data_IF_647861294114
#
_entry.id   IF_647861294114
#
_cell.length_a   1.000
_cell.length_b   1.000
_cell.length_c   1.000
_cell.angle_alpha   90.00
_cell.angle_beta   90.00
_cell.angle_gamma   90.00
#
_symmetry.space_group_name_H-M   'P 1'
#
loop_
_entity.id
_entity.type
_entity.pdbx_description
1 polymer ?
#
# COMPACT_ATOMS: atom_id res chain seq x y z
N UNK A 1 -2.66 -19.50 1.78
CA UNK A 1 -3.31 -18.23 0.98
C UNK A 1 -2.74 -16.90 0.95
N UNK A 2 -2.52 -16.08 -0.05
CA UNK A 2 -1.60 -14.82 -0.20
C UNK A 2 -2.19 -14.04 0.56
N UNK A 3 -3.45 -14.06 1.47
CA UNK A 3 -4.04 -13.12 1.77
C UNK A 3 -3.91 -13.06 3.82
N UNK A 4 -3.18 -14.14 3.73
CA UNK A 4 -2.54 -14.68 5.24
C UNK A 4 -1.36 -14.01 5.64
N UNK A 5 -0.47 -13.16 4.68
CA UNK A 5 0.29 -12.25 5.34
C UNK A 5 0.12 -11.03 5.43
N UNK A 6 -1.03 -10.41 4.48
CA UNK A 6 -1.42 -9.32 4.80
C UNK A 6 -2.47 -9.08 6.51
N UNK A 7 -2.93 -10.54 6.47
CA UNK A 7 -3.68 -10.71 7.98
C UNK A 7 -3.45 -10.93 9.07
N UNK A 8 -1.65 -10.99 9.24
CA UNK A 8 -0.53 -11.36 9.88
C UNK A 8 0.26 -10.30 10.80
N UNK A 9 0.15 -8.97 9.82
CA UNK A 9 0.34 -7.63 10.44
C UNK A 9 -1.02 -7.12 11.32
N UNK A 10 -2.00 -7.60 11.24
CA UNK A 10 -3.21 -7.06 11.89
C UNK A 10 -3.11 -7.71 13.58
N UNK A 11 -3.15 -9.14 13.73
CA UNK A 11 -3.86 -9.88 14.89
C UNK A 11 -3.14 -9.23 16.07
N UNK A 12 -2.25 -9.21 16.17
CA UNK A 12 -1.83 -8.20 17.62
C UNK A 12 -2.60 -6.87 17.76
N UNK A 13 -3.43 -6.21 17.12
CA UNK A 13 -4.26 -4.42 16.99
C UNK A 13 -5.39 -5.16 17.40
N UNK A 14 -6.05 -6.60 16.59
CA UNK A 14 -7.44 -7.07 16.84
C UNK A 14 -7.11 -7.68 18.24
N UNK A 15 -6.19 -7.90 18.86
CA UNK A 15 -6.12 -8.47 20.42
C UNK A 15 -6.76 -7.38 21.55
N UNK A 16 -6.16 -6.22 20.95
CA UNK A 16 -6.01 -4.82 21.85
C UNK A 16 -7.37 -4.39 22.00
N UNK A 17 -7.94 -4.69 20.81
CA UNK A 17 -9.61 -3.90 20.70
C UNK A 17 -10.19 -4.64 21.14
N UNK A 18 -10.57 -6.01 21.41
CA UNK A 18 -11.51 -6.86 21.93
C UNK A 18 -11.54 -6.22 23.63
N UNK A 19 -10.65 -5.89 24.40
CA UNK A 19 -10.31 -5.46 25.38
C UNK A 19 -10.85 -3.88 25.27
N UNK A 20 -10.45 -3.32 24.49
CA UNK A 20 -11.10 -1.83 24.59
C UNK A 20 -12.39 -1.39 24.34
N UNK A 21 -12.69 -2.52 23.33
CA UNK A 21 -14.52 -2.37 23.13
C UNK A 21 -15.35 -2.76 23.92
N UNK A 22 -14.85 -3.97 25.26
CA UNK A 22 -15.98 -3.92 26.45
C UNK A 22 -15.62 -3.19 27.43
N UNK A 23 -14.93 -2.17 27.41
CA UNK A 23 -14.76 -0.68 28.23
C UNK A 23 -15.38 0.64 27.58
N UNK A 24 -16.29 1.01 28.45
CA UNK A 24 -16.87 1.96 28.11
C UNK A 24 -16.40 3.09 27.56
N UNK A 25 -16.26 3.13 26.88
CA UNK A 25 -16.05 4.41 25.89
C UNK A 25 -16.87 5.54 26.37
N UNK A 26 -16.17 6.57 26.71
CA UNK A 26 -16.58 7.71 27.51
C UNK A 26 -17.69 8.41 26.09
N UNK A 27 -18.99 8.98 25.94
CA UNK A 27 -19.39 10.06 25.21
C UNK A 27 -18.48 11.08 24.12
N UNK A 28 -17.86 11.48 24.92
CA UNK A 28 -17.09 12.77 24.45
C UNK A 28 -15.84 11.61 23.22
N UNK A 29 -15.04 10.49 23.39
CA UNK A 29 -14.46 10.04 23.02
C UNK A 29 -15.51 9.47 21.34
N UNK A 30 -16.51 9.37 21.46
CA UNK A 30 -17.29 9.41 20.11
C UNK A 30 -17.84 10.19 19.11
N UNK A 31 -17.49 11.67 19.45
CA UNK A 31 -17.58 13.02 18.73
C UNK A 31 -16.69 13.06 17.79
N UNK A 32 -15.45 12.43 18.38
CA UNK A 32 -13.95 13.02 17.37
C UNK A 32 -13.90 11.99 16.39
N UNK A 33 -13.92 10.26 17.12
CA UNK A 33 -13.80 9.18 16.12
C UNK A 33 -14.52 8.83 15.29
N UNK A 34 -14.37 7.76 14.22
CA UNK A 34 -15.31 7.47 13.21
C UNK A 34 -16.13 5.85 14.39
N UNK A 35 -17.38 5.97 13.83
CA UNK A 35 -18.32 5.30 14.30
C UNK A 35 -17.02 3.29 14.41
N UNK A 36 -17.04 2.68 15.40
CA UNK A 36 -15.95 1.66 15.13
C UNK A 36 -16.64 0.25 14.83
N UNK A 37 -17.21 0.06 13.66
CA UNK A 37 -17.52 -1.08 12.94
C UNK A 37 -16.93 -2.12 12.95
N UNK A 38 -15.55 -1.79 12.92
CA UNK A 38 -14.25 -3.04 12.50
C UNK A 38 -13.90 -3.59 13.60
N UNK A 39 -13.85 -2.88 14.86
CA UNK A 39 -12.25 -3.52 15.66
C UNK A 39 -10.79 -3.16 15.23
N UNK A 40 -10.97 -2.63 14.36
CA UNK A 40 -9.49 -2.06 13.53
C UNK A 40 -9.21 -0.68 14.13
N UNK A 41 -8.12 -0.45 15.65
CA UNK A 41 -8.09 0.83 16.00
C UNK A 41 -7.01 2.04 14.72
N UNK A 42 -6.45 1.12 14.02
CA UNK A 42 -5.89 1.94 13.36
C UNK A 42 -6.95 2.84 12.08
N UNK A 43 -7.59 1.75 11.45
CA UNK A 43 -9.21 2.72 10.66
C UNK A 43 -9.55 3.32 11.10
N UNK A 44 -9.83 3.61 12.75
CA UNK A 44 -10.20 4.36 13.31
C UNK A 44 -9.45 5.40 13.80
N UNK A 45 -7.98 5.59 13.75
CA UNK A 45 -7.27 6.64 14.17
C UNK A 45 -7.29 6.45 15.46
N UNK A 46 -7.63 5.63 16.41
CA UNK A 46 -6.62 5.24 17.59
C UNK A 46 -5.30 4.50 18.02
N UNK A 47 -4.87 4.23 16.92
CA UNK A 47 -3.32 3.34 17.38
C UNK A 47 -2.82 4.81 17.70
N UNK A 48 -1.52 4.87 18.65
CA UNK A 48 -0.32 5.42 18.39
C UNK A 48 0.58 4.77 17.61
N UNK A 49 1.30 5.39 16.91
CA UNK A 49 2.53 4.75 16.28
C UNK A 49 3.02 3.56 17.02
N UNK A 50 3.48 2.48 15.87
CA UNK A 50 4.26 1.52 16.54
C UNK A 50 5.63 2.17 17.15
N UNK A 51 6.05 1.70 17.88
CA UNK A 51 7.58 1.96 18.46
C UNK A 51 8.80 0.80 18.10
N UNK A 52 10.23 1.09 17.99
CA UNK A 52 10.87 0.30 18.15
C UNK A 52 10.79 -0.41 19.68
N UNK A 53 10.27 0.35 20.42
CA UNK A 53 10.44 -0.15 21.64
C UNK A 53 9.04 -1.40 22.50
N UNK A 54 8.24 -1.71 21.24
CA UNK A 54 7.07 -2.35 21.73
C UNK A 54 7.95 -3.98 21.57
N UNK A 55 8.18 -4.53 22.91
CA UNK A 55 8.29 -5.70 22.72
C UNK A 55 7.09 -7.39 22.27
N UNK A 56 5.46 -6.33 22.37
CA UNK A 56 4.75 -7.46 21.69
C UNK A 56 4.50 -7.34 20.70
N UNK A 57 4.88 -6.08 19.60
CA UNK A 57 5.00 -5.72 18.11
C UNK A 57 6.37 -6.78 17.63
N UNK A 58 7.43 -6.72 18.21
CA UNK A 58 8.25 -7.78 17.93
C UNK A 58 7.88 -9.16 18.05
N UNK A 59 7.74 -9.69 19.49
CA UNK A 59 7.56 -11.06 19.47
C UNK A 59 6.41 -11.09 18.40
N UNK A 60 5.40 -10.47 18.24
CA UNK A 60 4.44 -10.91 17.09
C UNK A 60 4.92 -11.27 15.61
N UNK A 61 5.82 -10.32 15.45
CA UNK A 61 6.92 -10.53 13.89
C UNK A 61 7.95 -11.89 14.11
N UNK A 62 8.66 -11.84 15.13
CA UNK A 62 9.41 -13.20 15.38
C UNK A 62 8.68 -14.42 15.20
N UNK A 63 7.47 -14.65 15.78
CA UNK A 63 6.28 -15.51 15.88
C UNK A 63 5.47 -15.84 14.51
N UNK A 64 5.26 -14.54 13.93
CA UNK A 64 4.32 -14.87 12.27
C UNK A 64 5.19 -14.96 10.68
N UNK A 65 6.56 -14.28 10.97
CA UNK A 65 7.42 -14.65 10.15
C UNK A 65 7.46 -16.15 8.94
N UNK A 66 6.31 -15.94 8.01
CA UNK A 66 6.18 -17.44 7.85
C UNK A 66 7.47 -17.74 6.52
N UNK A 67 8.28 -16.94 5.73
CA UNK A 67 9.71 -16.92 5.48
C UNK A 67 10.96 -17.14 5.55
N UNK A 68 10.72 -16.67 7.25
CA UNK A 68 11.66 -16.96 8.62
C UNK A 68 12.93 -17.00 7.84
N UNK A 69 13.49 -16.79 6.76
CA UNK A 69 15.15 -16.76 6.18
C UNK A 69 14.45 -15.67 4.93
N UNK A 70 14.67 -14.39 5.09
CA UNK A 70 15.38 -13.45 3.86
C UNK A 70 16.47 -13.86 4.35
N UNK A 71 17.35 -14.22 4.04
CA UNK A 71 18.73 -14.55 4.49
C UNK A 71 19.15 -12.79 3.79
N UNK A 72 19.92 -11.76 4.27
CA UNK A 72 20.15 -10.61 4.15
C UNK A 72 20.64 -10.49 2.61
N UNK A 73 20.15 -10.98 1.76
CA UNK A 73 21.03 -10.01 0.44
C UNK A 73 21.09 -8.52 0.44
N UNK A 74 21.94 -7.81 -0.32
CA UNK A 74 22.24 -6.66 -0.05
C UNK A 74 20.66 -5.77 -0.24
N UNK A 75 19.56 -6.33 -0.74
CA UNK A 75 18.31 -6.34 -1.58
C UNK A 75 17.00 -6.41 -1.26
N UNK A 76 17.24 -6.81 0.24
CA UNK A 76 15.80 -7.98 0.88
C UNK A 76 15.34 -8.68 0.19
N UNK A 77 16.13 -9.78 -0.07
CA UNK A 77 15.54 -10.46 -1.36
C UNK A 77 14.94 -10.37 -2.70
N UNK A 78 15.69 -9.21 -2.97
CA UNK A 78 15.52 -9.02 -4.42
C UNK A 78 16.67 -10.28 -5.27
N UNK A 79 17.52 -10.69 -4.95
CA UNK A 79 18.41 -11.28 -5.68
C UNK A 79 17.38 -13.09 -5.43
N UNK A 80 16.44 -13.13 -4.99
CA UNK A 80 15.75 -14.46 -5.12
C UNK A 80 14.23 -14.25 -6.08
N UNK A 81 14.32 -12.96 -7.05
CA UNK A 81 13.35 -12.50 -7.64
C UNK A 81 13.24 -13.22 -9.22
N UNK A 82 12.69 -13.97 -9.71
CA UNK A 82 12.39 -13.76 -11.41
C UNK A 82 11.67 -13.43 -11.71
N UNK A 83 12.07 -12.53 -12.12
CA UNK A 83 11.24 -11.07 -13.50
C UNK A 83 11.14 -11.80 -14.13
N UNK A 84 10.06 -11.35 -15.08
CA UNK A 84 9.13 -12.20 -16.04
C UNK A 84 10.24 -11.59 -17.81
N UNK A 85 9.90 -12.21 -18.31
CA UNK A 85 11.03 -12.27 -19.65
C UNK A 85 10.48 -10.85 -20.23
N UNK A 86 9.45 -10.40 -20.29
CA UNK A 86 8.68 -9.04 -20.72
C UNK A 86 9.28 -7.56 -20.19
N UNK A 87 10.40 -8.19 -19.10
CA UNK A 87 11.06 -7.13 -18.33
C UNK A 87 13.22 -7.24 -18.41
N UNK A 88 12.59 -8.16 -19.34
CA UNK A 88 14.54 -7.93 -19.60
C UNK A 88 14.68 -6.77 -20.23
N UNK A 89 15.95 -6.43 -20.04
CA UNK A 89 16.53 -5.16 -20.25
C UNK A 89 15.84 -4.15 -19.68
N UNK A 90 14.73 -3.96 -19.25
CA UNK A 90 14.20 -2.82 -17.94
C UNK A 90 14.96 -2.99 -17.14
N UNK A 91 15.03 -1.46 -16.74
CA UNK A 91 15.73 -1.30 -15.57
C UNK A 91 14.76 -1.48 -14.19
N UNK A 92 15.31 -2.19 -13.39
CA UNK A 92 14.62 -2.33 -11.66
C UNK A 92 15.18 -1.55 -10.72
N UNK A 93 14.48 -1.10 -10.29
CA UNK A 93 14.59 0.25 -9.10
C UNK A 93 13.28 -0.07 -7.77
N UNK A 94 14.55 -0.87 -7.01
CA UNK A 94 14.24 -1.10 -5.48
C UNK A 94 13.68 -0.03 -5.06
N UNK A 95 12.35 0.03 -3.90
CA UNK A 95 12.34 0.84 -2.75
C UNK A 95 11.28 0.43 -1.81
N UNK A 96 10.64 0.91 -1.38
CA UNK A 96 10.13 1.00 -0.44
C UNK A 96 8.58 1.22 0.02
N UNK A 97 7.22 0.66 0.96
CA UNK A 97 6.51 1.54 0.96
C UNK A 97 5.92 1.51 2.18
N UNK A 98 5.47 2.76 2.66
CA UNK A 98 5.50 2.94 4.60
C UNK A 98 4.25 3.57 4.71
N UNK A 99 3.79 3.15 5.93
CA UNK A 99 3.14 3.82 6.71
C UNK A 99 3.24 4.45 8.11
N UNK A 100 2.70 4.44 9.20
CA UNK A 100 3.12 5.11 10.88
C UNK A 100 3.47 3.57 11.35
N UNK A 101 3.06 2.99 10.71
CA UNK A 101 3.44 1.31 11.38
C UNK A 101 5.01 0.96 11.78
N UNK A 102 6.04 1.50 10.35
CA UNK A 102 7.34 1.67 10.48
C UNK A 102 8.08 2.70 11.68
N UNK A 103 7.39 3.76 12.35
CA UNK A 103 7.73 3.97 13.45
C UNK A 103 8.72 5.16 13.20
N UNK A 104 9.86 5.57 13.50
CA UNK A 104 10.71 6.45 13.41
C UNK A 104 11.76 5.57 12.17
N UNK A 105 11.95 6.48 10.99
CA UNK A 105 12.71 5.90 10.39
C UNK A 105 14.01 7.01 10.18
N UNK A 106 15.48 6.35 10.22
CA UNK A 106 16.95 6.96 9.59
C UNK A 106 16.84 6.80 8.14
N UNK A 107 16.08 8.16 7.00
CA UNK A 107 16.20 8.31 5.90
C UNK A 107 17.34 7.79 5.69
N UNK A 108 18.64 8.47 6.04
CA UNK A 108 20.02 8.76 5.54
C UNK A 108 20.45 6.94 5.53
N UNK A 109 20.37 6.32 6.21
CA UNK A 109 20.16 4.85 6.40
C UNK A 109 19.88 4.10 5.56
N UNK A 110 18.27 4.29 5.12
CA UNK A 110 17.74 3.62 4.26
C UNK A 110 18.13 4.07 3.08
N UNK A 111 18.57 5.26 2.22
CA UNK A 111 19.16 5.35 1.23
C UNK A 111 20.45 5.17 0.90
N UNK A 112 21.07 5.01 2.20
CA UNK A 112 22.69 4.62 2.05
C UNK A 112 22.43 2.65 1.77
N UNK A 113 21.33 2.08 1.98
CA UNK A 113 21.03 0.90 2.14
C UNK A 113 20.87 0.32 0.82
N UNK A 114 20.53 1.11 -0.62
CA UNK A 114 20.42 0.68 -1.77
C UNK A 114 18.72 1.20 -1.72
N UNK A 115 18.16 1.58 -0.74
CA UNK A 115 16.55 2.09 -1.22
C UNK A 115 16.44 3.38 -2.30
N UNK A 116 15.67 3.21 -3.71
CA UNK A 116 15.84 4.65 -4.27
C UNK A 116 14.74 5.20 -4.62
N UNK A 117 13.33 4.62 -3.80
CA UNK A 117 12.21 5.42 -4.07
C UNK A 117 11.35 4.70 -2.88
N UNK A 118 10.39 5.46 -2.20
CA UNK A 118 9.32 5.37 -1.14
C UNK A 118 7.89 5.15 -1.62
N UNK A 119 7.17 4.73 -1.50
CA UNK A 119 5.84 5.63 -1.24
C UNK A 119 5.24 5.44 0.09
N UNK A 120 4.65 6.80 0.23
CA UNK A 120 4.42 6.88 1.65
C UNK A 120 2.55 7.01 1.88
N UNK A 121 2.15 6.57 2.53
CA UNK A 121 0.70 6.53 2.78
C UNK A 121 0.37 7.87 3.08
N UNK A 122 -0.31 8.69 2.76
CA UNK A 122 -1.40 9.54 2.86
C UNK A 122 -2.11 9.94 4.31
N UNK A 123 -3.14 8.43 4.09
CA UNK A 123 -4.24 8.32 4.98
C UNK A 123 -5.07 7.55 4.38
N UNK A 124 -5.89 7.35 5.04
CA UNK A 124 -7.21 6.48 5.37
C UNK A 124 -8.44 6.70 5.28
N UNK A 125 -9.40 6.17 4.22
CA UNK A 125 -10.78 5.92 5.17
C UNK A 125 -10.99 4.83 6.00
N UNK A 126 -11.95 5.33 6.99
CA UNK A 126 -12.10 4.59 8.28
C UNK A 126 -12.83 3.32 7.66
N UNK A 127 -12.80 2.18 8.48
CA UNK A 127 -13.84 0.79 8.10
C UNK A 127 -14.99 0.96 8.24
N UNK A 128 -15.26 1.44 9.33
CA UNK A 128 -16.55 2.11 10.02
C UNK A 128 -17.61 2.83 9.23
N UNK A 129 -18.46 2.53 9.53
CA UNK A 129 -20.23 3.39 8.59
C UNK A 129 -19.90 4.71 9.04
N UNK A 130 -19.27 5.28 9.04
CA UNK A 130 -18.71 7.06 9.04
C UNK A 130 -18.21 6.76 8.18
N UNK A 131 -17.13 6.05 7.90
CA UNK A 131 -16.08 6.41 6.30
C UNK A 131 -15.14 7.67 6.78
N UNK A 132 -14.68 8.22 7.88
CA UNK A 132 -13.94 8.90 7.83
C UNK A 132 -12.38 9.13 7.38
N UNK A 133 -12.04 10.34 6.94
CA UNK A 133 -11.42 10.69 6.05
C UNK A 133 -9.84 10.82 7.04
N UNK A 134 -8.76 10.25 7.51
CA UNK A 134 -7.76 10.54 8.14
C UNK A 134 -6.92 10.37 7.96
N UNK A 135 -6.15 11.34 8.61
CA UNK A 135 -4.51 11.85 7.59
C UNK A 135 -3.42 10.58 8.55
N UNK A 136 -2.45 9.75 7.87
CA UNK A 136 -1.29 9.36 8.63
C UNK A 136 -0.70 10.15 9.49
N UNK A 137 -0.58 9.66 10.76
CA UNK A 137 -0.19 10.43 11.62
C UNK A 137 1.47 10.70 11.09
N UNK A 138 2.42 9.93 10.77
CA UNK A 138 3.58 10.25 10.25
C UNK A 138 3.91 10.82 8.77
N UNK A 139 2.93 10.72 7.67
CA UNK A 139 2.77 11.43 6.82
C UNK A 139 3.99 12.43 6.19
N UNK A 140 3.48 13.77 6.53
CA UNK A 140 4.07 14.63 7.02
C UNK A 140 5.82 14.78 7.13
N UNK A 141 6.08 13.85 7.96
CA UNK A 141 6.98 13.42 8.84
C UNK A 141 7.99 12.47 8.10
N UNK A 142 8.05 11.66 7.42
CA UNK A 142 8.45 10.67 6.51
C UNK A 142 8.31 11.67 5.12
N UNK A 143 7.12 12.49 4.18
CA UNK A 143 7.50 12.97 3.00
C UNK A 143 8.67 13.97 3.14
N UNK A 144 8.75 14.67 4.40
CA UNK A 144 9.62 15.45 4.24
C UNK A 144 11.29 14.91 4.64
N UNK A 145 11.68 13.38 5.61
CA UNK A 145 12.62 13.06 5.67
C UNK A 145 12.93 12.64 4.28
N UNK A 146 12.24 11.54 3.69
CA UNK A 146 12.56 11.11 2.52
C UNK A 146 12.57 12.03 1.00
N UNK A 147 12.34 13.25 1.09
CA UNK A 147 12.76 14.16 0.27
C UNK A 147 14.37 14.75 0.44
N UNK A 148 14.40 14.93 1.82
CA UNK A 148 15.63 15.33 2.14
C UNK A 148 16.83 14.14 2.17
N UNK A 149 16.21 13.07 2.33
CA UNK A 149 17.42 12.43 1.78
C UNK A 149 17.66 12.12 0.39
N UNK A 150 16.69 12.32 -0.54
CA UNK A 150 17.07 12.51 -1.83
C UNK A 150 16.50 11.16 -2.38
N UNK A 151 15.32 10.83 -1.92
CA UNK A 151 14.71 9.27 -2.44
C UNK A 151 13.66 9.98 -3.37
N UNK A 152 13.28 9.38 -4.46
CA UNK A 152 12.16 9.69 -5.28
C UNK A 152 11.39 9.04 -4.34
N UNK A 153 9.83 10.04 -4.32
CA UNK A 153 8.40 9.93 -3.37
C UNK A 153 7.49 10.13 -4.24
N UNK A 154 6.59 8.83 -3.93
CA UNK A 154 5.11 8.66 -4.09
C UNK A 154 4.55 8.51 -3.08
N UNK A 155 2.98 8.60 -3.17
CA UNK A 155 2.04 8.15 -2.08
C UNK A 155 1.01 7.72 -2.48
N UNK A 156 0.27 7.07 -1.49
CA UNK A 156 -0.63 6.05 -1.29
C UNK A 156 -1.67 6.38 -0.40
N UNK A 157 -2.75 6.66 -0.69
CA UNK A 157 -4.12 6.03 -0.15
C UNK A 157 -5.14 4.95 0.06
N UNK A 158 -5.41 4.45 1.59
CA UNK A 158 -5.71 3.30 1.42
C UNK A 158 -7.42 3.53 1.48
N UNK A 159 -8.20 2.94 0.97
CA UNK A 159 -9.71 3.27 0.64
C UNK A 159 -10.61 2.82 1.19
N UNK A 160 -11.38 2.83 1.65
CA UNK A 160 -12.56 2.22 2.16
C UNK A 160 -13.95 3.48 1.49
N UNK A 161 -13.96 3.41 0.53
CA UNK A 161 -15.14 4.16 -0.37
C UNK A 161 -15.87 3.45 -0.54
N UNK A 162 -17.40 3.36 -1.02
CA UNK A 162 -18.36 2.76 -1.41
C UNK A 162 -19.64 3.15 -3.04
N UNK A 163 -18.41 4.84 -2.97
CA UNK A 163 -19.07 5.13 -3.92
C UNK A 163 -18.08 6.46 -4.75
N UNK A 164 -18.39 6.78 -6.08
CA UNK A 164 -17.60 7.10 -6.63
C UNK A 164 -17.01 8.73 -6.52
N UNK A 165 -18.16 9.16 -5.85
CA UNK A 165 -18.12 10.44 -4.80
C UNK A 165 -17.57 10.31 -3.63
N UNK A 166 -17.58 9.53 -2.83
CA UNK A 166 -16.23 9.09 -1.91
C UNK A 166 -14.72 9.14 -2.21
N UNK A 167 -14.64 8.26 -2.96
CA UNK A 167 -13.42 8.08 -3.99
C UNK A 167 -13.01 9.50 -4.61
N UNK A 168 -13.89 10.22 -5.18
CA UNK A 168 -13.18 11.79 -5.87
C UNK A 168 -12.80 12.47 -4.34
N UNK A 169 -13.82 12.81 -2.99
CA UNK A 169 -13.33 12.85 -2.49
C UNK A 169 -11.80 13.19 -1.32
N UNK A 170 -12.12 11.54 -1.48
CA UNK A 170 -10.31 10.98 -0.78
C UNK A 170 -9.61 11.57 -2.01
N UNK A 171 -9.69 11.48 -3.05
CA UNK A 171 -8.17 11.87 -4.16
C UNK A 171 -8.72 13.59 -3.90
N UNK A 172 -9.08 13.89 -3.99
CA UNK A 172 -8.76 15.98 -2.76
C UNK A 172 -8.97 15.87 -1.84
N UNK A 173 -8.80 14.95 -0.85
CA UNK A 173 -7.99 15.13 0.24
C UNK A 173 -6.68 14.57 0.67
N UNK A 174 -6.19 14.09 -0.36
CA UNK A 174 -4.83 13.77 -1.07
C UNK A 174 -4.12 14.93 -1.51
N UNK A 175 -5.17 15.34 -2.27
CA UNK A 175 -4.39 16.61 -3.38
C UNK A 175 -4.02 18.06 -2.29
N UNK A 176 -5.36 17.99 -1.06
CA UNK A 176 -5.01 18.99 -0.25
C UNK A 176 -3.35 18.64 0.56
N UNK A 177 -2.91 17.35 1.00
CA UNK A 177 -1.96 16.73 1.84
C UNK A 177 -0.64 17.02 1.06
N UNK A 178 -1.24 16.39 -0.12
CA UNK A 178 0.51 16.75 -1.25
C UNK A 178 0.63 17.92 -1.46
N UNK A 179 -0.42 19.08 -1.62
CA UNK A 179 -0.19 20.48 -2.16
C UNK A 179 1.77 21.10 -1.75
N UNK A 180 2.53 21.48 -2.65
CA UNK A 180 3.40 22.20 -2.53
C UNK A 180 4.50 21.55 -2.44
N UNK A 181 4.48 20.19 -3.00
CA UNK A 181 5.44 18.85 -2.43
C UNK A 181 5.58 18.46 -4.49
N UNK A 182 6.39 18.14 -4.88
CA UNK A 182 6.66 17.44 -5.86
C UNK A 182 7.01 15.84 -6.04
N UNK A 183 6.48 15.01 -6.60
CA UNK A 183 6.03 14.19 -6.52
C UNK A 183 7.01 13.17 -7.60
N UNK A 184 8.21 12.52 -7.54
CA UNK A 184 8.57 11.81 -8.97
C UNK A 184 8.05 10.70 -8.98
N UNK A 185 7.11 9.93 -8.44
CA UNK A 185 6.65 8.85 -8.40
C UNK A 185 4.66 8.61 -8.02
N UNK A 186 4.01 8.46 -8.63
CA UNK A 186 2.33 8.24 -8.35
C UNK A 186 1.97 8.50 -7.40
N UNK A 187 0.75 9.06 -7.53
CA UNK A 187 -0.27 8.98 -6.16
C UNK A 187 -0.98 7.72 -6.46
N UNK A 188 -1.10 6.61 -5.28
CA UNK A 188 -1.45 5.16 -5.93
C UNK A 188 -3.04 5.05 -4.93
N UNK A 189 -3.98 4.78 -5.58
CA UNK A 189 -5.40 4.04 -5.11
C UNK A 189 -5.36 2.54 -4.41
N UNK A 190 -5.25 2.64 -3.53
CA UNK A 190 -4.78 1.48 -2.49
C UNK A 190 -5.92 0.82 -2.45
N UNK A 191 -6.61 -0.48 -2.61
CA UNK A 191 -8.19 -0.96 -2.68
C UNK A 191 -7.80 -2.25 -2.36
N UNK A 192 -7.94 -2.65 -1.47
CA UNK A 192 -7.85 -4.51 -1.22
C UNK A 192 -9.49 -4.42 0.02
N UNK A 193 -9.22 -5.78 0.28
CA UNK A 193 -9.86 -6.20 1.37
C UNK A 193 -9.30 -6.30 3.17
N UNK A 194 -10.42 -5.73 3.44
CA UNK A 194 -9.97 -5.63 5.20
C UNK A 194 -10.07 -7.29 6.00
N UNK A 195 -9.12 -7.37 6.99
CA UNK A 195 -8.74 -8.91 7.18
C UNK A 195 -10.66 -9.47 8.04
N UNK A 196 -10.75 -10.62 7.26
CA UNK A 196 -11.90 -11.25 7.50
C UNK A 196 -13.06 -11.27 6.57
N UNK A 197 -12.54 -9.94 5.48
CA UNK A 197 -13.81 -8.99 4.42
C UNK A 197 -15.01 -8.70 5.46
N UNK A 198 -14.42 -7.40 6.43
CA UNK A 198 -15.76 -7.40 7.50
C UNK A 198 -15.43 -5.47 7.35
N UNK A 199 -14.36 -5.24 6.36
CA UNK A 199 -14.68 -3.73 5.74
C UNK A 199 -15.84 -3.02 4.98
N UNK A 200 -15.99 -1.87 5.27
CA UNK A 200 -16.96 -0.90 4.69
C UNK A 200 -16.94 -1.79 3.11
N UNK A 201 -15.86 -1.10 2.49
CA UNK A 201 -15.73 -1.97 1.23
C UNK A 201 -16.16 -3.08 0.75
N UNK A 202 -15.74 -4.03 1.67
CA UNK A 202 -15.84 -5.58 1.56
C UNK A 202 -17.85 -5.57 1.69
N UNK A 203 -18.16 -5.22 3.00
CA UNK A 203 -19.48 -5.22 3.29
C UNK A 203 -20.63 -4.52 2.68
N UNK A 204 -20.20 -4.04 1.37
CA UNK A 204 -21.01 -2.89 0.35
C UNK A 204 -21.84 -3.84 -0.78
N UNK A 205 -21.25 -5.05 -0.93
CA UNK A 205 -21.98 -5.74 -1.90
C UNK A 205 -21.46 -4.81 -3.12
N UNK A 206 -20.39 -4.00 -3.46
CA UNK A 206 -20.44 -3.83 -4.85
C UNK A 206 -19.62 -4.75 -5.76
N UNK A 207 -20.34 -4.50 -7.16
CA UNK A 207 -20.28 -5.16 -8.76
C UNK A 207 -18.56 -4.95 -8.80
N UNK A 208 -17.93 -6.14 -9.37
CA UNK A 208 -16.38 -5.58 -10.19
C UNK A 208 -16.96 -4.26 -10.96
N UNK A 209 -17.75 -4.02 -11.35
CA UNK A 209 -17.84 -2.61 -12.41
C UNK A 209 -17.31 -1.54 -11.30
N UNK A 210 -18.45 -1.45 -10.07
CA UNK A 210 -18.41 -0.58 -9.07
C UNK A 210 -17.24 -0.49 -8.58
N UNK A 211 -16.66 -1.35 -7.59
CA UNK A 211 -15.36 -1.07 -7.68
C UNK A 211 -14.10 -0.75 -8.67
N UNK A 212 -14.34 -1.00 -9.88
CA UNK A 212 -13.42 -0.28 -10.88
C UNK A 212 -13.77 1.56 -11.04
N UNK A 213 -15.02 1.25 -11.38
CA UNK A 213 -15.63 3.22 -11.15
C UNK A 213 -15.17 3.80 -10.07
N UNK A 214 -14.93 3.07 -8.79
CA UNK A 214 -13.95 4.01 -7.73
C UNK A 214 -12.40 4.36 -7.78
N UNK A 215 -11.93 2.81 -8.37
CA UNK A 215 -10.22 3.74 -9.13
C UNK A 215 -10.19 4.46 -9.99
N UNK A 216 -11.03 4.12 -10.90
CA UNK A 216 -11.34 5.61 -12.16
C UNK A 216 -11.33 7.06 -11.56
N UNK A 217 -12.72 6.82 -10.55
CA UNK A 217 -12.61 8.40 -9.96
C UNK A 217 -11.90 8.87 -9.56
N UNK A 218 -10.80 7.93 -8.66
CA UNK A 218 -9.64 8.67 -8.03
C UNK A 218 -8.89 9.22 -8.98
N UNK A 219 -8.44 8.36 -9.75
CA UNK A 219 -7.59 8.62 -10.59
C UNK A 219 -7.19 9.56 -11.48
N UNK A 220 -8.51 9.50 -12.15
CA UNK A 220 -8.83 10.48 -12.84
C UNK A 220 -8.79 12.26 -11.80
N UNK A 221 -9.42 12.31 -11.01
CA UNK A 221 -9.52 13.49 -10.19
C UNK A 221 -7.91 14.00 -10.29
N UNK A 222 -7.08 12.88 -9.56
CA UNK A 222 -5.37 13.28 -9.24
C UNK A 222 -4.64 14.07 -10.42
N UNK A 223 -5.04 13.41 -11.72
CA UNK A 223 -4.60 13.60 -13.05
C UNK A 223 -5.02 14.84 -13.50
N UNK A 224 -5.95 15.30 -13.38
CA UNK A 224 -6.80 16.39 -13.69
C UNK A 224 -5.89 17.23 -12.39
N UNK A 225 -5.45 17.29 -11.57
CA UNK A 225 -4.98 17.65 -10.93
C UNK A 225 -3.17 18.12 -11.22
N UNK A 226 -3.17 17.40 -12.19
CA UNK A 226 -1.60 17.46 -13.04
C UNK A 226 -0.37 16.51 -11.94
N UNK A 227 -1.28 15.79 -11.22
CA UNK A 227 -0.16 14.04 -10.54
C UNK A 227 -0.29 12.96 -11.28
N UNK A 228 0.74 12.46 -11.42
CA UNK A 228 0.48 10.97 -12.30
C UNK A 228 -0.06 10.06 -10.78
N UNK A 229 -1.05 9.13 -11.39
CA UNK A 229 -2.09 8.10 -10.63
C UNK A 229 -1.78 7.01 -11.04
N UNK A 230 -1.57 5.69 -10.42
CA UNK A 230 -2.07 4.46 -10.68
C UNK A 230 -2.87 3.77 -9.70
N UNK A 231 -2.93 2.28 -9.73
CA UNK A 231 -3.94 1.23 -8.65
C UNK A 231 -2.74 0.60 -8.17
N UNK A 232 -2.91 0.70 -6.97
CA UNK A 232 -2.60 -0.75 -6.07
C UNK A 232 -3.28 -1.79 -5.63
N UNK A 233 -3.07 -2.77 -5.79
CA UNK A 233 -4.07 -4.18 -5.64
C UNK A 233 -3.39 -5.26 -5.51
N UNK A 234 -3.91 -6.18 -4.84
CA UNK A 234 -2.95 -7.43 -4.86
C UNK A 234 -3.77 -8.75 -6.26
N UNK A 235 -2.59 -9.40 -6.37
CA UNK A 235 -3.26 -10.31 -7.50
C UNK A 235 -4.32 -10.91 -7.37
N UNK A 236 -5.05 -11.32 -6.54
CA UNK A 236 -6.68 -11.68 -6.24
C UNK A 236 -7.45 -10.64 -6.57
N UNK A 237 -7.00 -9.28 -6.22
CA UNK A 237 -8.14 -8.22 -6.83
C UNK A 237 -7.71 -7.55 -8.07
N UNK A 238 -6.97 -7.54 -9.12
CA UNK A 238 -6.46 -7.33 -9.81
C UNK A 238 -7.26 -8.39 -10.84
N UNK A 239 -7.20 -9.59 -10.71
CA UNK A 239 -7.78 -10.42 -11.35
C UNK A 239 -9.09 -10.49 -11.38
N UNK A 240 -9.95 -10.60 -10.30
CA UNK A 240 -11.22 -10.66 -10.11
C UNK A 240 -11.98 -9.51 -9.59
N UNK A 241 -11.61 -9.13 -8.51
CA UNK A 241 -12.44 -8.25 -7.89
C UNK A 241 -12.43 -6.47 -8.84
N UNK A 242 -11.67 -6.29 -9.16
CA UNK A 242 -11.85 -5.24 -10.16
C UNK A 242 -11.07 -5.41 -11.91
N UNK A 243 -11.26 -4.62 -12.53
CA UNK A 243 -10.82 -4.64 -14.18
C UNK A 243 -9.79 -4.56 -13.90
N UNK A 244 -8.34 -4.92 -13.60
CA UNK A 244 -6.96 -4.91 -13.57
C UNK A 244 -6.65 -4.48 -15.20
N UNK A 245 -6.95 -5.15 -16.19
CA UNK A 245 -6.67 -5.12 -17.35
C UNK A 245 -7.36 -4.07 -17.80
N UNK A 246 -8.64 -3.65 -17.58
CA UNK A 246 -9.21 -2.18 -18.39
C UNK A 246 -8.31 -0.88 -17.33
N UNK A 247 -8.21 -0.99 -15.99
CA UNK A 247 -7.46 0.31 -15.68
C UNK A 247 -5.96 0.27 -15.98
N UNK A 248 -5.22 -0.58 -16.14
CA UNK A 248 -4.46 -0.98 -16.97
C UNK A 248 -3.89 -0.47 -18.06
N UNK A 249 -4.74 0.22 -18.82
CA UNK A 249 -4.54 0.57 -20.30
C UNK A 249 -4.45 1.88 -20.08
N UNK A 250 -4.77 2.48 -18.82
CA UNK A 250 -5.17 3.92 -18.29
C UNK A 250 -3.91 4.60 -17.19
N UNK A 251 -3.76 3.53 -16.12
CA UNK A 251 -3.13 4.01 -15.37
C UNK A 251 -2.01 3.09 -14.78
N UNK A 252 -0.80 3.60 -14.32
CA UNK A 252 0.08 2.53 -13.60
C UNK A 252 -0.64 1.52 -12.69
N UNK A 253 0.31 0.24 -12.65
CA UNK A 253 -0.18 -1.11 -12.05
C UNK A 253 0.53 -1.10 -11.21
N UNK A 254 0.38 -1.15 -9.64
CA UNK A 254 1.26 -1.69 -8.21
C UNK A 254 0.30 -2.77 -7.74
N UNK A 255 1.65 -4.00 -8.31
CA UNK A 255 0.60 -5.03 -7.75
C UNK A 255 1.24 -5.75 -6.18
N UNK A 256 0.81 -6.27 -5.85
CA UNK A 256 1.07 -6.77 -4.95
C UNK A 256 0.73 -8.26 -4.80
N UNK A 257 2.49 -9.26 -4.71
CA UNK A 257 1.79 -10.62 -4.59
C UNK A 257 3.50 -11.25 -4.38
N UNK A 258 2.79 -11.41 -3.08
CA UNK A 258 4.43 -11.92 -2.58
C UNK A 258 4.52 -14.04 -2.60
N UNK A 259 5.70 -13.36 -3.87
CA UNK A 259 6.26 -14.49 -4.10
C UNK A 259 7.98 -14.27 -4.78
N UNK A 260 8.43 -15.40 -5.17
CA UNK A 260 9.67 -14.95 -5.83
C UNK A 260 9.30 -15.08 -7.46
N UNK A 261 8.16 -15.20 -7.87
CA UNK A 261 8.02 -15.39 -9.21
C UNK A 261 6.31 -14.97 -9.34
N UNK A 262 6.18 -13.97 -9.97
CA UNK A 262 4.89 -13.51 -10.20
C UNK A 262 4.03 -14.21 -11.69
N UNK A 263 3.10 -15.13 -11.96
CA UNK A 263 2.47 -14.93 -13.07
C UNK A 263 1.36 -13.84 -13.91
N UNK A 264 1.56 -13.03 -12.80
CA UNK A 264 0.08 -11.81 -13.71
C UNK A 264 1.13 -11.33 -14.47
N UNK A 265 0.15 -11.57 -15.63
CA UNK A 265 -0.15 -11.29 -17.28
C UNK A 265 -0.64 -9.65 -17.99
N UNK A 266 -0.81 -9.16 -16.90
CA UNK A 266 -1.63 -7.67 -17.40
C UNK A 266 -0.36 -6.48 -16.96
N UNK A 267 -0.68 -5.59 -17.51
CA UNK A 267 0.42 -4.57 -16.86
C UNK A 267 0.45 -4.09 -15.44
N UNK A 268 1.59 -4.77 -15.26
CA UNK A 268 2.49 -4.77 -13.95
C UNK A 268 3.73 -3.58 -14.22
N UNK A 269 3.83 -2.17 -13.28
CA UNK A 269 4.61 -1.30 -13.42
C UNK A 269 5.61 -1.31 -12.19
N UNK A 270 4.80 -1.75 -11.11
CA UNK A 270 5.69 -1.96 -9.74
C UNK A 270 5.07 -3.31 -9.15
N UNK A 271 5.80 -3.84 -8.57
CA UNK A 271 5.46 -5.21 -7.87
C UNK A 271 5.99 -5.30 -6.32
N UNK A 272 5.14 -5.03 -5.39
CA UNK A 272 5.40 -5.67 -4.22
C UNK A 272 5.50 -6.90 -3.71
N UNK A 273 6.93 -7.45 -3.56
CA UNK A 273 7.25 -9.04 -3.78
C UNK A 273 7.28 -9.59 -2.17
N UNK A 274 7.47 -8.30 -0.93
CA UNK A 274 7.48 -8.94 0.52
C UNK A 274 6.62 -7.86 1.26
N UNK A 275 6.19 -8.35 2.35
CA UNK A 275 5.52 -7.80 2.97
C UNK A 275 6.45 -7.45 4.34
N UNK A 276 7.57 -8.74 4.44
CA UNK A 276 8.47 -8.94 5.75
C UNK A 276 10.00 -8.34 5.72
N UNK A 277 10.27 -7.51 4.66
CA UNK A 277 11.91 -6.93 4.18
C UNK A 277 12.44 -6.00 5.49
N UNK A 278 13.67 -6.55 5.41
CA UNK A 278 14.53 -5.50 6.83
C UNK A 278 15.20 -4.53 6.10
N UNK A 279 15.12 -3.30 6.27
CA UNK A 279 15.56 -2.38 6.23
C UNK A 279 16.67 -1.42 7.23
N UNK A 280 17.83 -1.39 6.51
CA UNK A 280 18.51 -0.37 7.62
C UNK A 280 17.66 1.11 7.70
N UNK A 281 18.10 1.30 9.30
CA UNK A 281 17.08 2.76 9.30
C UNK A 281 15.63 2.46 9.67
N UNK A 282 15.11 0.92 9.94
CA UNK A 282 13.83 0.56 9.98
C UNK A 282 13.86 -0.34 11.13
N UNK A 283 13.19 -0.03 11.87
CA UNK A 283 13.41 -1.43 13.18
C UNK A 283 11.96 -2.33 12.56
N UNK A 284 10.72 -1.74 11.90
CA UNK A 284 10.02 -2.86 11.42
C UNK A 284 9.90 -3.40 10.34
N UNK A 285 9.11 -4.63 10.06
CA UNK A 285 9.30 -5.55 8.93
C UNK A 285 8.42 -3.86 7.97
N UNK A 286 8.67 -4.05 6.82
CA UNK A 286 8.75 -2.76 5.79
C UNK A 286 8.41 -3.68 4.11
N UNK A 287 7.26 -3.59 3.54
CA UNK A 287 7.13 -3.75 2.80
C UNK A 287 7.94 -3.22 1.56
N UNK A 288 8.69 -4.26 0.44
CA UNK A 288 9.49 -4.00 -0.12
C UNK A 288 9.42 -4.30 -1.63
N UNK A 289 9.44 -3.59 -2.74
CA UNK A 289 9.42 -3.34 -4.03
C UNK A 289 10.17 -3.29 -5.33
N UNK A 290 10.24 -3.65 -6.51
CA UNK A 290 10.49 -3.55 -7.38
C UNK A 290 9.89 -2.50 -8.31
N UNK A 291 10.41 -1.21 -8.84
CA UNK A 291 9.89 -0.62 -10.14
C UNK A 291 10.96 -0.78 -11.21
N UNK A 292 9.90 -1.16 -11.88
CA UNK A 292 10.23 -1.23 -13.75
C UNK A 292 9.96 -0.25 -14.68
N UNK A 293 11.61 0.77 -14.53
CA UNK A 293 11.09 1.84 -15.20
C UNK A 293 11.90 1.68 -16.52
N UNK A 294 11.14 1.99 -17.58
CA UNK A 294 11.30 1.99 -19.16
C UNK A 294 10.64 2.21 -19.67
N UNK A 295 10.54 1.70 -21.24
CA UNK A 295 10.04 1.71 -21.97
C UNK A 295 9.18 0.56 -22.65
N UNK A 296 9.92 -0.69 -22.06
CA UNK A 296 9.30 -1.99 -22.72
C UNK A 296 8.04 -2.19 -22.59
N UNK A 297 7.23 -3.43 -23.31
CA UNK A 297 6.38 -4.34 -23.34
C UNK A 297 5.64 -4.29 -21.71
N UNK A 298 4.86 -3.68 -21.36
CA UNK A 298 4.54 -3.68 -19.90
C UNK A 298 3.37 -5.10 -20.19
N UNK A 299 2.81 -5.63 -20.81
CA UNK A 299 2.30 -6.63 -21.00
C UNK A 299 2.50 -8.02 -21.73
N UNK A 300 1.85 -9.17 -21.12
CA UNK A 300 2.67 -10.09 -22.00
C UNK A 300 2.26 -10.65 -23.52
N UNK A 301 1.11 -10.02 -23.49
CA UNK A 301 1.02 -10.14 -25.17
C UNK A 301 1.15 -9.29 -26.07
N UNK A 302 2.46 -8.43 -25.80
CA UNK A 302 3.16 -7.46 -26.32
C UNK A 302 4.42 -8.21 -26.76
N UNK A 303 4.91 -9.50 -26.35
CA UNK A 303 6.38 -10.23 -26.54
C UNK A 303 5.20 -10.93 -28.04
N UNK A 304 3.88 -11.17 -27.99
CA UNK A 304 3.63 -12.05 -29.13
C UNK A 304 3.67 -10.85 -30.38
N UNK A 305 3.20 -10.14 -30.68
CA UNK A 305 3.26 -9.07 -31.85
C UNK A 305 4.94 -8.71 -32.50
N UNK A 306 5.34 -8.61 -31.60
CA UNK A 306 7.47 -8.38 -31.58
C UNK A 306 7.68 -9.83 -32.31
N UNK A 307 7.70 -10.98 -32.34
CA UNK A 307 7.99 -11.90 -32.60
C UNK A 307 7.05 -12.70 -34.49
N UNK A 308 6.25 -12.04 -34.54
CA UNK A 308 5.27 -11.80 -35.77
C UNK A 308 5.67 -10.68 -36.90
N UNK A 309 6.54 -9.99 -36.63
CA UNK A 309 7.10 -9.16 -37.27
C UNK A 309 8.55 -9.06 -37.99
#
# INVERSE_FOLDING_TARGET
GLGDVYKRQVPFVYAAEESIASSELSNDIQVSKPEYATGNMEADGLLEPVTEDDPEYHKYLENNDPYGIMTMSALWGADSLTHQNRFSGVSKVYGIDVSYYQGNIDWKKVKNSGVEFVIIRVGYRGYGSAGTLVEDPRFKTYLDGATKAGLKVGVYFYTQAITTAEAKAEAKFVLDKIKGYSLQMPVYYDIESVDYDTGRLDSAGLSKAQKTALCTAFCDTIIKSGYSAGVYANYTWLNYYIDGAGLGKKYPIWLAHYTSNTNYDQRMDMWQYSGSGTVSGISAYTDVNVWYSGKLPLYVSDLISVKNN
#
